data_IF_322076384295
#
_entry.id   IF_322076384295
#
_cell.length_a   1.000
_cell.length_b   1.000
_cell.length_c   1.000
_cell.angle_alpha   90.00
_cell.angle_beta   90.00
_cell.angle_gamma   90.00
#
_symmetry.space_group_name_H-M   'P 1'
#
loop_
_entity.id
_entity.type
_entity.pdbx_description
1 polymer ?
#
# COMPACT_ATOMS: atom_id res chain seq x y z
N UNK A 1 0.20 0.19 12.58
CA UNK A 1 1.27 0.55 11.26
C UNK A 1 1.28 1.79 11.52
N UNK A 2 0.68 3.00 11.70
CA UNK A 2 0.71 3.98 11.91
C UNK A 2 2.06 4.64 12.72
N UNK A 3 1.15 4.06 14.31
CA UNK A 3 2.23 3.75 15.41
C UNK A 3 3.34 3.28 15.87
N UNK A 4 3.66 2.23 14.84
CA UNK A 4 4.76 1.61 14.30
C UNK A 4 5.55 1.99 13.76
N UNK A 5 5.20 3.02 12.63
CA UNK A 5 6.06 3.93 11.71
C UNK A 5 6.64 4.76 12.45
N UNK A 6 5.86 5.75 13.43
CA UNK A 6 6.18 6.73 14.34
C UNK A 6 7.02 6.71 15.23
N UNK A 7 7.47 5.46 15.50
CA UNK A 7 9.19 4.82 16.60
C UNK A 7 10.05 4.70 15.77
N UNK A 8 9.97 5.14 14.50
CA UNK A 8 11.27 5.10 13.51
C UNK A 8 10.90 6.52 12.27
N UNK A 9 10.58 7.78 13.53
CA UNK A 9 10.65 8.86 12.76
C UNK A 9 9.68 9.21 11.30
N UNK A 10 8.51 8.47 11.20
CA UNK A 10 7.88 8.85 9.86
C UNK A 10 6.60 8.74 10.20
N UNK A 11 5.80 9.93 10.25
CA UNK A 11 4.64 10.63 10.22
C UNK A 11 3.65 10.23 8.91
N UNK A 12 2.09 9.91 9.44
CA UNK A 12 1.51 9.96 7.90
C UNK A 12 0.19 10.02 8.11
N UNK A 13 -0.45 9.51 7.07
CA UNK A 13 -2.14 10.07 7.44
C UNK A 13 -2.65 8.50 7.24
N UNK A 14 -3.60 8.44 7.55
CA UNK A 14 -4.98 7.06 7.38
C UNK A 14 -6.05 7.93 6.23
N UNK A 15 -6.23 7.16 5.02
CA UNK A 15 -7.12 7.40 4.08
C UNK A 15 -8.03 6.28 3.94
N UNK A 16 -9.66 6.14 4.12
CA UNK A 16 -10.23 4.83 4.00
C UNK A 16 -11.14 5.36 2.74
N UNK A 17 -10.64 4.86 1.19
CA UNK A 17 -10.78 4.61 0.24
C UNK A 17 -12.79 4.77 -0.44
N UNK A 18 -13.07 3.82 0.14
CA UNK A 18 -14.22 3.95 0.60
C UNK A 18 -15.14 4.87 0.59
N UNK A 19 -14.64 5.93 1.25
CA UNK A 19 -15.02 7.08 1.67
C UNK A 19 -15.28 8.69 0.92
N UNK A 20 -14.36 7.76 -0.61
CA UNK A 20 -14.37 9.03 -1.17
C UNK A 20 -15.45 8.43 -2.93
N UNK A 21 -15.55 9.46 -3.71
CA UNK A 21 -16.27 9.00 -5.21
C UNK A 21 -14.88 8.95 -5.72
N UNK A 22 -14.10 7.15 -5.87
CA UNK A 22 -13.25 7.14 -6.78
C UNK A 22 -13.76 6.55 -8.31
N UNK A 23 -13.67 7.10 -9.03
CA UNK A 23 -14.45 6.69 -10.56
C UNK A 23 -13.47 5.35 -11.40
N UNK A 24 -14.16 4.85 -11.31
CA UNK A 24 -13.30 3.76 -12.16
C UNK A 24 -12.54 3.91 -13.73
N UNK A 25 -11.12 3.44 -13.64
CA UNK A 25 -10.39 4.35 -14.97
C UNK A 25 -9.23 4.07 -14.90
N UNK A 26 -8.59 4.51 -15.78
CA UNK A 26 -6.71 4.39 -15.58
C UNK A 26 -6.43 5.84 -15.81
N UNK A 27 -6.95 6.85 -15.62
CA UNK A 27 -6.53 8.40 -15.51
C UNK A 27 -6.29 8.80 -14.62
N UNK A 28 -5.27 10.25 -14.83
CA UNK A 28 -4.84 10.70 -13.56
C UNK A 28 -6.52 11.69 -13.04
N UNK A 29 -7.25 11.80 -13.94
CA UNK A 29 -8.46 12.04 -13.38
C UNK A 29 -9.81 12.00 -14.38
N UNK A 30 -10.56 11.31 -13.76
CA UNK A 30 -12.03 10.85 -14.92
C UNK A 30 -13.05 11.92 -14.98
N UNK A 31 -12.99 12.98 -14.72
CA UNK A 31 -14.00 14.21 -15.06
C UNK A 31 -14.36 14.10 -13.30
N UNK A 32 -15.81 14.79 -13.74
CA UNK A 32 -16.50 15.48 -12.96
C UNK A 32 -17.27 14.41 -12.09
N UNK A 33 -16.53 15.00 -10.32
CA UNK A 33 -17.36 14.27 -9.12
C UNK A 33 -15.98 13.49 -9.24
N UNK A 34 -14.77 13.22 -9.46
CA UNK A 34 -13.87 12.16 -9.21
C UNK A 34 -12.74 12.92 -8.07
N UNK A 35 -12.61 11.87 -7.32
CA UNK A 35 -11.77 12.34 -5.93
C UNK A 35 -10.74 11.81 -5.90
N UNK A 36 -10.55 11.00 -6.70
CA UNK A 36 -9.03 10.59 -7.00
C UNK A 36 -8.00 11.66 -6.85
N UNK A 37 -7.77 12.93 -7.60
CA UNK A 37 -6.73 13.91 -8.02
C UNK A 37 -6.52 14.21 -7.03
N UNK A 38 -7.44 14.57 -5.87
CA UNK A 38 -6.74 14.39 -4.74
C UNK A 38 -6.05 13.46 -3.60
N UNK A 39 -6.18 12.34 -3.93
CA UNK A 39 -5.82 11.39 -3.30
C UNK A 39 -4.40 11.07 -3.87
N UNK A 40 -4.30 10.75 -4.98
CA UNK A 40 -2.80 11.17 -5.87
C UNK A 40 -2.18 11.70 -5.53
N UNK A 41 -2.69 13.32 -5.43
CA UNK A 41 -1.75 14.35 -4.94
C UNK A 41 -0.77 14.21 -3.50
N UNK A 42 -1.66 13.39 -2.48
CA UNK A 42 -1.50 12.64 -1.43
C UNK A 42 -0.26 11.23 -1.64
N UNK A 43 -0.60 10.43 -2.51
CA UNK A 43 0.47 9.40 -2.44
C UNK A 43 1.87 10.20 -3.54
N UNK A 44 1.41 10.91 -4.11
CA UNK A 44 3.03 11.59 -4.24
C UNK A 44 3.54 12.37 -3.88
N UNK A 45 3.18 12.78 -3.02
CA UNK A 45 3.55 13.61 -1.82
C UNK A 45 4.64 12.87 -0.89
N UNK A 46 3.79 11.68 -0.50
CA UNK A 46 4.34 10.70 0.67
C UNK A 46 5.66 9.70 0.07
N UNK A 47 6.60 9.44 1.11
CA UNK A 47 8.19 8.48 0.38
C UNK A 47 7.36 7.09 0.68
N UNK A 48 6.39 6.72 1.49
CA UNK A 48 5.75 5.39 1.71
C UNK A 48 4.32 5.18 1.49
N UNK A 49 3.64 4.45 0.96
CA UNK A 49 2.75 3.26 0.59
C UNK A 49 1.87 2.33 1.28
N UNK A 50 0.97 2.49 2.54
CA UNK A 50 0.92 1.06 3.00
C UNK A 50 -0.72 1.24 2.49
N UNK A 51 -0.51 0.05 1.16
CA UNK A 51 -2.05 -0.20 0.87
C UNK A 51 -2.24 -1.73 1.60
N UNK A 52 -3.64 -1.10 2.28
CA UNK A 52 -4.11 -2.22 3.01
C UNK A 52 -5.51 -2.71 2.21
N UNK A 53 -6.12 -3.60 2.33
CA UNK A 53 -7.31 -4.17 1.92
C UNK A 53 -7.41 -5.84 2.76
N UNK A 54 -8.93 -5.67 2.85
CA UNK A 54 -9.56 -7.00 3.23
C UNK A 54 -9.36 -8.24 2.02
N UNK A 55 -9.47 -9.42 2.50
CA UNK A 55 -9.95 -10.43 1.58
C UNK A 55 -11.09 -10.93 1.42
N UNK A 56 -11.43 -10.93 0.06
CA UNK A 56 -13.02 -10.93 0.01
C UNK A 56 -12.89 -11.99 -1.02
N UNK A 57 -13.20 -13.76 -1.25
CA UNK A 57 -13.63 -14.48 -1.83
C UNK A 57 -11.74 -14.53 -2.42
N UNK A 58 -11.17 -14.73 -1.64
CA UNK A 58 -9.95 -15.31 -1.64
C UNK A 58 -8.74 -13.70 -2.78
N UNK A 59 -9.46 -12.51 -2.71
CA UNK A 59 -8.88 -11.56 -3.41
C UNK A 59 -8.65 -10.43 -2.55
N UNK A 60 -8.29 -9.29 -3.13
CA UNK A 60 -8.42 -8.19 -2.86
C UNK A 60 -9.44 -7.52 -2.87
N UNK A 61 -9.90 -6.58 -2.67
CA UNK A 61 -10.99 -5.53 -2.50
C UNK A 61 -11.24 -5.00 -3.86
N UNK A 62 -12.22 -4.91 -4.24
CA UNK A 62 -12.72 -4.11 -5.58
C UNK A 62 -12.24 -2.42 -5.67
N UNK A 63 -12.38 -2.06 -3.85
CA UNK A 63 -11.65 -1.00 -4.07
C UNK A 63 -10.33 -0.74 -4.03
N UNK A 64 -9.32 -1.68 -3.85
CA UNK A 64 -8.07 -2.18 -3.51
C UNK A 64 -7.67 -2.09 -5.32
N UNK A 65 -8.42 -2.73 -5.79
CA UNK A 65 -7.91 -3.14 -6.85
C UNK A 65 -8.00 -2.01 -7.86
N UNK A 66 -9.49 -1.10 -7.45
CA UNK A 66 -9.19 0.02 -8.07
C UNK A 66 -8.09 1.35 -8.03
N UNK A 67 -7.93 1.17 -6.83
CA UNK A 67 -6.65 1.72 -6.39
C UNK A 67 -5.26 1.62 -7.20
N UNK A 68 -4.88 0.28 -7.83
CA UNK A 68 -4.42 -0.05 -8.61
C UNK A 68 -4.51 0.63 -9.81
N UNK A 69 -5.43 0.01 -10.67
CA UNK A 69 -6.43 0.84 -11.85
C UNK A 69 -5.93 2.47 -11.58
N UNK A 70 -6.29 3.03 -10.81
CA UNK A 70 -6.23 4.48 -10.91
C UNK A 70 -4.48 4.93 -10.85
N UNK A 71 -3.04 3.95 -10.21
CA UNK A 71 -2.39 4.02 -10.45
C UNK A 71 -1.86 3.83 -11.53
N UNK A 72 -2.44 3.45 -12.47
CA UNK A 72 -1.71 2.92 -13.77
C UNK A 72 -1.45 3.84 -14.71
N UNK A 73 -1.92 5.21 -14.16
CA UNK A 73 -1.89 7.02 -15.45
C UNK A 73 0.07 7.03 -14.42
N UNK A 74 0.40 6.51 -13.49
CA UNK A 74 1.69 6.75 -13.42
C UNK A 74 3.17 6.60 -14.10
N UNK A 75 2.89 4.66 -14.88
CA UNK A 75 3.43 4.52 -15.79
C UNK A 75 3.98 5.17 -16.88
N UNK A 76 2.86 6.47 -17.21
CA UNK A 76 3.50 7.45 -17.69
C UNK A 76 4.38 8.98 -17.54
N UNK A 77 4.47 9.03 -16.01
CA UNK A 77 4.56 9.94 -15.39
C UNK A 77 6.50 9.57 -14.78
N UNK A 78 7.31 10.85 -14.97
CA UNK A 78 8.65 10.79 -15.02
C UNK A 78 8.55 12.00 -14.02
N UNK A 79 9.98 11.93 -13.05
CA UNK A 79 10.73 13.61 -12.79
C UNK A 79 10.68 13.96 -13.41
N UNK A 80 11.73 15.34 -13.18
CA UNK A 80 12.72 15.81 -13.71
C UNK A 80 14.09 15.10 -14.57
N UNK A 81 14.09 14.42 -14.28
CA UNK A 81 15.68 13.51 -14.08
C UNK A 81 15.47 12.56 -15.08
N UNK A 82 13.91 11.96 -15.67
CA UNK A 82 13.24 10.97 -16.70
C UNK A 82 12.85 9.56 -16.15
N UNK A 83 13.12 9.47 -14.77
CA UNK A 83 13.11 8.70 -13.78
C UNK A 83 11.72 8.18 -13.87
N UNK A 84 10.87 7.14 -13.27
CA UNK A 84 9.42 7.03 -12.97
C UNK A 84 9.35 7.90 -11.54
N UNK A 85 7.91 8.69 -11.90
CA UNK A 85 7.67 9.46 -10.81
C UNK A 85 7.59 9.08 -9.13
N UNK A 86 6.95 7.51 -8.85
CA UNK A 86 7.41 6.93 -7.90
C UNK A 86 8.38 5.92 -7.82
N UNK A 87 9.46 6.27 -8.62
CA UNK A 87 10.64 5.53 -8.47
C UNK A 87 11.80 6.31 -7.09
N UNK A 88 11.94 5.66 -6.44
CA UNK A 88 12.49 5.92 -4.75
C UNK A 88 11.82 5.92 -3.47
N UNK A 89 10.22 5.96 -4.03
CA UNK A 89 9.15 5.94 -2.98
C UNK A 89 8.82 3.90 -2.75
N UNK A 90 8.68 3.66 -1.33
CA UNK A 90 8.52 2.64 -0.81
C UNK A 90 6.93 2.05 -0.74
N UNK A 91 6.68 0.62 -1.45
CA UNK A 91 5.45 0.39 -0.78
C UNK A 91 5.16 -1.05 -0.15
N UNK A 92 4.01 -1.02 0.48
CA UNK A 92 3.93 -2.32 1.38
C UNK A 92 2.43 -2.74 1.67
N UNK A 93 2.10 -4.22 1.70
CA UNK A 93 0.86 -4.45 1.26
C UNK A 93 0.37 -5.20 3.28
N UNK A 94 -0.94 -4.47 3.43
CA UNK A 94 -1.58 -5.37 4.52
C UNK A 94 -2.64 -5.93 4.12
N UNK A 95 -3.38 -7.20 4.49
CA UNK A 95 -4.23 -7.88 3.90
C UNK A 95 -4.45 -8.24 5.22
N UNK A 96 -6.01 -8.28 5.53
CA UNK A 96 -6.64 -8.72 6.78
C UNK A 96 -7.93 -9.39 6.57
N UNK A 97 -8.10 -10.63 7.17
CA UNK A 97 -9.61 -11.07 6.85
C UNK A 97 -9.64 -12.16 7.22
N UNK A 98 -11.12 -12.99 7.11
CA UNK A 98 -10.94 -14.57 7.99
C UNK A 98 -10.53 -15.73 6.89
N UNK A 99 -10.58 -14.75 5.60
CA UNK A 99 -10.08 -15.80 4.39
C UNK A 99 -8.69 -16.33 4.37
N UNK A 100 -9.03 -17.57 3.42
CA UNK A 100 -7.65 -17.43 3.09
C UNK A 100 -7.57 -17.07 1.25
N UNK A 101 -6.04 -16.56 1.21
CA UNK A 101 -5.84 -15.82 -0.08
C UNK A 101 -4.50 -14.66 -0.11
N UNK A 102 -4.33 -14.31 1.18
CA UNK A 102 -3.55 -13.00 1.66
C UNK A 102 -2.06 -13.33 0.90
N UNK A 103 -1.29 -14.12 0.85
CA UNK A 103 -0.09 -14.26 0.03
C UNK A 103 -0.34 -13.95 -1.59
N UNK A 104 -1.56 -14.67 -2.46
CA UNK A 104 -1.81 -14.36 -3.30
C UNK A 104 -1.83 -12.61 -3.46
N UNK A 105 -2.71 -12.13 -2.86
CA UNK A 105 -3.33 -10.70 -3.03
C UNK A 105 -2.12 -10.11 -3.25
N UNK A 106 -0.88 -10.29 -1.78
CA UNK A 106 0.48 -9.38 -1.36
C UNK A 106 1.43 -9.69 -3.11
N UNK A 107 1.11 -10.48 -3.85
CA UNK A 107 1.92 -11.04 -4.44
C UNK A 107 1.35 -9.83 -5.79
N UNK A 108 -0.14 -9.90 -6.08
CA UNK A 108 -0.62 -9.08 -7.18
C UNK A 108 -0.68 -7.23 -6.98
N UNK A 109 -0.42 -7.34 -5.66
CA UNK A 109 -0.30 -5.97 -5.13
C UNK A 109 1.45 -5.60 -5.31
N UNK A 110 2.43 -6.45 -5.31
CA UNK A 110 3.90 -5.77 -5.10
C UNK A 110 3.87 -5.95 -6.59
N UNK A 111 3.18 -6.90 -7.78
CA UNK A 111 3.60 -6.70 -8.96
C UNK A 111 2.93 -5.77 -9.27
N UNK A 112 1.93 -5.10 -9.28
CA UNK A 112 1.26 -3.45 -9.65
C UNK A 112 2.08 -2.49 -8.95
N UNK A 113 2.09 -2.47 -7.79
CA UNK A 113 3.17 -1.38 -7.39
C UNK A 113 4.77 -1.22 -7.94
N UNK A 114 5.15 -2.55 -7.79
CA UNK A 114 6.49 -2.73 -9.09
C UNK A 114 6.41 -1.90 -10.05
N UNK A 115 5.38 -2.13 -11.03
CA UNK A 115 5.09 -1.77 -12.25
C UNK A 115 5.43 -0.22 -12.31
N UNK A 116 4.80 0.24 -11.35
CA UNK A 116 4.62 1.99 -11.52
C UNK A 116 5.26 2.94 -10.53
N UNK A 117 6.14 1.85 -10.15
CA UNK A 117 7.80 2.20 -9.67
C UNK A 117 8.33 2.06 -8.28
N UNK A 118 7.67 1.74 -7.41
CA UNK A 118 7.70 1.57 -6.18
C UNK A 118 8.50 0.75 -5.84
N UNK A 119 9.40 0.53 -4.86
CA UNK A 119 10.25 -0.43 -4.26
C UNK A 119 9.39 -1.31 -3.08
N UNK A 120 10.13 -2.51 -2.51
CA UNK A 120 8.77 -3.48 -1.46
C UNK A 120 10.68 -3.67 -0.64
N UNK A 121 10.42 -3.80 0.96
CA UNK A 121 11.51 -3.87 1.37
C UNK A 121 11.24 -5.51 1.72
N UNK A 122 12.46 -5.47 2.25
CA UNK A 122 12.54 -7.23 2.93
C UNK A 122 11.50 -7.34 3.55
N UNK A 123 10.50 -8.48 3.39
CA UNK A 123 9.57 -8.61 4.75
C UNK A 123 8.08 -7.53 4.47
N UNK A 124 7.89 -7.14 3.32
CA UNK A 124 7.19 -6.00 3.26
C UNK A 124 5.58 -6.59 3.39
N UNK A 125 5.31 -7.59 3.25
CA UNK A 125 3.74 -7.79 3.86
C UNK A 125 3.19 -8.25 5.14
N UNK A 126 2.70 -8.27 5.67
CA UNK A 126 1.71 -8.13 6.66
C UNK A 126 0.20 -8.67 6.31
N UNK A 127 0.29 -9.48 6.86
CA UNK A 127 -1.92 -10.43 7.14
C UNK A 127 -1.78 -10.75 8.29
N UNK A 128 -3.10 -11.44 8.28
CA UNK A 128 -3.82 -11.54 9.78
C UNK A 128 -4.95 -12.43 8.66
N UNK A 129 -5.14 -13.96 8.52
CA UNK A 129 -6.18 -14.80 8.35
C UNK A 129 -6.99 -15.69 9.27
N UNK A 130 -6.77 -15.06 10.44
CA UNK A 130 -7.14 -16.22 11.66
C UNK A 130 -6.85 -17.35 11.29
N UNK A 131 -8.16 -18.33 11.67
CA UNK A 131 -8.42 -19.44 11.52
C UNK A 131 -9.18 -19.11 9.96
N UNK A 132 -8.58 -19.36 8.82
CA UNK A 132 -9.08 -19.27 7.66
C UNK A 132 -10.49 -19.81 7.94
N UNK A 133 -11.91 -19.15 7.22
CA UNK A 133 -12.87 -19.63 6.86
C UNK A 133 -13.72 -19.68 8.18
N UNK A 134 -13.67 -19.64 9.55
CA UNK A 134 -14.18 -18.77 10.38
C UNK A 134 -14.53 -17.84 10.23
N UNK A 135 -15.52 -17.47 11.23
CA UNK A 135 -17.00 -15.83 11.24
C UNK A 135 -15.81 -14.74 12.27
N UNK A 136 -14.94 -15.02 12.54
CA UNK A 136 -14.13 -13.96 13.63
C UNK A 136 -13.60 -12.91 12.74
N UNK A 137 -13.61 -11.66 12.85
CA UNK A 137 -12.93 -10.69 12.42
C UNK A 137 -11.92 -10.50 13.30
N UNK A 138 -10.90 -9.87 12.48
CA UNK A 138 -9.92 -9.19 13.24
C UNK A 138 -10.21 -7.93 14.19
N UNK A 139 -10.96 -7.32 13.85
CA UNK A 139 -11.48 -6.76 14.92
C UNK A 139 -12.27 -6.77 16.25
N UNK A 140 -13.00 -8.20 16.21
CA UNK A 140 -13.53 -8.86 17.00
C UNK A 140 -12.36 -9.54 18.23
N UNK A 141 -11.40 -9.33 18.17
CA UNK A 141 -10.08 -10.06 18.49
C UNK A 141 -9.76 -8.88 19.57
N UNK A 142 -9.99 -9.39 21.47
CA UNK A 142 -9.87 -8.82 22.03
C UNK A 142 -8.38 -8.15 22.30
N UNK A 143 -7.16 -8.26 21.57
CA UNK A 143 -5.86 -8.05 21.45
C UNK A 143 -5.47 -8.24 19.96
N UNK A 144 -4.75 -7.46 19.27
CA UNK A 144 -3.72 -8.00 18.57
C UNK A 144 -2.73 -8.59 18.70
N UNK A 145 -3.03 -10.29 17.92
CA UNK A 145 -1.84 -11.52 18.07
C UNK A 145 -0.71 -11.10 18.03
N UNK A 146 -0.03 -11.49 18.90
CA UNK A 146 1.31 -11.19 19.35
C UNK A 146 2.45 -11.02 17.88
N UNK A 147 2.31 -12.58 16.87
CA UNK A 147 2.82 -12.70 15.80
C UNK A 147 2.52 -11.60 14.93
N UNK A 148 1.01 -10.41 14.81
CA UNK A 148 0.76 -9.82 14.23
C UNK A 148 1.54 -8.62 14.64
N UNK A 149 1.73 -8.23 15.78
CA UNK A 149 2.27 -7.08 15.98
C UNK A 149 3.90 -7.31 16.05
N UNK A 150 4.80 -8.41 15.82
CA UNK A 150 6.01 -8.85 15.89
C UNK A 150 6.23 -8.47 13.77
N UNK A 151 5.27 -9.05 13.56
CA UNK A 151 5.67 -8.53 12.26
C UNK A 151 5.39 -7.18 11.84
N UNK A 152 4.31 -6.61 12.44
CA UNK A 152 4.01 -5.19 12.15
C UNK A 152 5.21 -4.12 12.18
N UNK A 153 5.85 -4.47 13.99
CA UNK A 153 7.28 -3.89 14.03
C UNK A 153 8.88 -3.89 13.51
N UNK A 154 8.37 -5.38 12.67
CA UNK A 154 9.67 -5.40 11.30
C UNK A 154 9.15 -5.08 10.03
N UNK A 155 8.18 -4.90 9.77
CA UNK A 155 7.34 -4.79 8.30
C UNK A 155 8.17 -2.93 8.54
N UNK A 156 7.72 -2.25 9.83
CA UNK A 156 7.74 -0.94 9.89
C UNK A 156 9.38 -0.25 9.80
N UNK A 157 10.05 -0.83 10.73
CA UNK A 157 11.62 -0.86 10.80
C UNK A 157 11.88 -1.12 8.87
N UNK A 158 11.76 -2.12 8.50
CA UNK A 158 12.41 -2.51 7.22
C UNK A 158 12.11 -1.15 6.18
N UNK A 159 10.83 -0.68 6.50
CA UNK A 159 9.79 0.25 5.52
C UNK A 159 10.49 1.59 5.44
N UNK A 160 10.62 2.06 6.62
CA UNK A 160 11.31 3.43 6.88
C UNK A 160 13.08 3.15 7.07
N UNK A 161 13.65 2.28 6.69
CA UNK A 161 14.85 1.83 6.83
C UNK A 161 15.10 2.15 5.03
N UNK A 162 14.34 1.57 4.40
CA UNK A 162 14.16 1.59 2.94
C UNK A 162 14.28 2.60 2.18
N UNK A 163 13.09 3.30 2.68
CA UNK A 163 12.63 4.79 2.10
C UNK A 163 13.88 6.26 2.75
N UNK A 164 14.32 6.06 4.00
CA UNK A 164 15.55 6.80 4.37
C UNK A 164 16.49 6.37 3.39
N UNK A 165 16.78 5.34 3.41
CA UNK A 165 17.63 4.80 2.16
C UNK A 165 17.98 5.30 0.34
N UNK A 166 16.62 4.98 0.07
CA UNK A 166 16.35 5.44 -1.52
C UNK A 166 16.02 6.78 -1.50
N UNK A 167 15.35 7.71 -0.60
CA UNK A 167 15.67 9.22 -0.26
C UNK A 167 17.21 10.05 -0.51
N UNK A 168 17.95 8.82 -0.08
CA UNK A 168 19.18 9.61 0.35
C UNK A 168 20.29 9.02 -1.10
N UNK A 169 19.90 7.74 -1.46
CA UNK A 169 20.60 7.87 -2.84
C UNK A 169 19.47 7.13 -4.19
N UNK A 170 18.80 8.10 -4.49
CA UNK A 170 17.90 7.92 -5.98
C UNK A 170 18.29 6.91 -6.74
N UNK A 171 17.46 6.18 -7.44
CA UNK A 171 17.76 5.27 -8.62
C UNK A 171 18.40 6.61 -9.37
N UNK A 172 18.77 5.44 -10.52
CA UNK A 172 20.13 6.86 -11.52
C UNK A 172 18.90 7.18 -12.32
N UNK A 173 19.40 8.32 -13.18
CA UNK A 173 18.50 8.77 -14.01
C UNK A 173 18.54 8.04 -15.46
N UNK A 174 17.77 7.79 -16.27
CA UNK A 174 17.98 6.02 -17.62
C UNK A 174 18.87 7.13 -18.20
#
# INVERSE_FOLDING_TARGET
>A
MLDALADHDVSGEQLRIADFDVKPGVEKDMGDGDEWPGIRAKILAADILVLATPTWMGHMSSIAQRVLERLDAELSETDDAGRPILAGKVAVAVVLGNEDGAHAITADLFQGLGDVGYSTPSQGGLYWNGEAMHTVDYNDLPETPEKVAQTTATLARNTAHLAKLLRAQPYPAP
#
